data_IF_928633116929
#
_entry.id   IF_928633116929
#
_cell.length_a   1.000
_cell.length_b   1.000
_cell.length_c   1.000
_cell.angle_alpha   90.00
_cell.angle_beta   90.00
_cell.angle_gamma   90.00
#
_symmetry.space_group_name_H-M   'P 1'
#
loop_
_entity.id
_entity.type
_entity.pdbx_description
1 polymer ?
#
# COMPACT_ATOMS: atom_id res chain seq x y z
N UNK A 1 12.39 0.40 14.32
CA UNK A 1 11.66 0.84 13.17
C UNK A 1 12.24 0.91 11.90
N UNK A 2 12.43 0.37 11.00
CA UNK A 2 13.50 1.08 9.91
C UNK A 2 12.91 1.74 8.23
N UNK A 3 11.56 2.05 8.14
CA UNK A 3 10.23 1.83 7.50
C UNK A 3 11.55 2.93 6.24
N UNK A 4 12.04 3.92 6.46
CA UNK A 4 12.74 5.16 5.39
C UNK A 4 13.28 4.21 4.43
N UNK A 5 13.97 2.89 4.36
CA UNK A 5 14.60 2.30 3.41
C UNK A 5 13.85 0.63 3.54
N UNK A 6 13.47 0.65 1.74
CA UNK A 6 12.74 -0.82 1.67
C UNK A 6 13.53 -1.68 0.50
N UNK A 7 14.21 -2.95 1.21
CA UNK A 7 14.32 -3.87 0.67
C UNK A 7 13.56 -4.19 -0.67
N UNK A 8 13.64 -3.90 -2.04
CA UNK A 8 12.64 -4.60 -3.05
C UNK A 8 12.85 -5.93 -3.34
N UNK A 9 14.09 -6.72 -2.93
CA UNK A 9 13.71 -8.17 -2.91
C UNK A 9 13.16 -8.94 -1.78
N UNK A 10 12.72 -8.30 -0.41
CA UNK A 10 11.89 -8.43 0.25
C UNK A 10 10.05 -8.56 -0.47
N UNK A 11 9.84 -8.08 -0.94
CA UNK A 11 8.70 -7.37 -1.31
C UNK A 11 7.74 -8.53 -1.46
N UNK A 12 6.41 -8.59 -1.50
CA UNK A 12 5.57 -10.18 -1.48
C UNK A 12 5.03 -9.73 -2.47
N UNK A 13 5.23 -10.85 -3.24
CA UNK A 13 3.96 -11.34 -4.75
C UNK A 13 2.96 -11.47 -4.25
N UNK A 14 2.76 -12.32 -3.53
CA UNK A 14 1.00 -12.72 -3.35
C UNK A 14 0.02 -12.21 -2.41
N UNK A 15 -0.76 -12.12 -1.99
CA UNK A 15 -1.86 -11.86 -1.20
C UNK A 15 -1.53 -12.83 -0.32
N UNK A 16 -1.67 -14.23 0.05
CA UNK A 16 -1.22 -15.02 1.33
C UNK A 16 0.22 -14.84 2.16
N UNK A 17 1.07 -14.20 0.53
CA UNK A 17 2.66 -13.89 1.41
C UNK A 17 2.47 -12.81 2.12
N UNK A 18 1.63 -11.71 1.96
CA UNK A 18 1.16 -10.57 2.27
C UNK A 18 0.44 -10.80 3.94
N UNK A 19 -0.41 -11.19 3.87
CA UNK A 19 -0.83 -11.98 5.35
C UNK A 19 -0.14 -12.62 6.15
N UNK A 20 1.12 -13.16 5.92
CA UNK A 20 1.68 -13.61 6.80
C UNK A 20 3.22 -12.39 6.91
N UNK A 21 3.28 -11.82 6.29
CA UNK A 21 4.15 -10.48 6.55
C UNK A 21 3.75 -9.46 7.47
N UNK A 22 2.05 -9.59 7.26
CA UNK A 22 1.25 -8.84 8.23
C UNK A 22 1.14 -9.09 9.57
N UNK A 23 1.90 -10.40 9.83
CA UNK A 23 1.54 -10.89 10.88
C UNK A 23 3.02 -10.86 11.52
N UNK A 24 3.80 -10.88 10.45
CA UNK A 24 5.52 -10.92 11.41
C UNK A 24 5.98 -9.79 11.90
N UNK A 25 7.46 -10.01 12.27
CA UNK A 25 7.86 -8.94 13.65
C UNK A 25 8.92 -8.00 12.65
N UNK A 26 8.14 -8.25 10.80
CA UNK A 26 9.37 -7.02 10.23
C UNK A 26 8.70 -5.91 10.29
N UNK A 27 9.96 -4.62 10.53
CA UNK A 27 10.24 -3.56 11.41
C UNK A 27 10.13 -2.53 10.27
N UNK A 28 10.44 -3.20 9.08
CA UNK A 28 10.60 -1.97 7.78
C UNK A 28 9.39 -1.53 6.76
N UNK A 29 7.99 -2.37 7.40
CA UNK A 29 7.38 -1.76 6.59
C UNK A 29 6.40 -0.91 7.49
N UNK A 30 5.74 0.22 6.76
CA UNK A 30 4.47 0.75 7.12
C UNK A 30 3.40 0.32 7.79
N UNK A 31 2.76 0.15 8.79
CA UNK A 31 1.92 -0.64 9.38
C UNK A 31 0.33 0.21 9.92
N UNK A 32 0.51 1.78 10.21
CA UNK A 32 -0.16 2.43 10.93
C UNK A 32 -0.41 4.10 9.78
N UNK A 33 -0.79 4.91 10.14
CA UNK A 33 -1.30 5.84 9.33
C UNK A 33 0.52 6.61 10.18
N UNK A 34 0.56 6.70 11.13
CA UNK A 34 1.42 7.31 11.97
C UNK A 34 3.04 6.93 11.23
N UNK A 35 3.13 5.34 10.85
CA UNK A 35 4.24 5.24 10.33
C UNK A 35 4.33 5.86 9.03
N UNK A 36 3.21 6.00 8.04
CA UNK A 36 3.68 6.62 6.79
C UNK A 36 3.66 8.33 7.22
N UNK A 37 3.34 8.85 8.08
CA UNK A 37 3.59 10.24 7.97
C UNK A 37 4.76 10.43 8.64
N UNK A 38 5.43 9.14 8.80
CA UNK A 38 7.10 9.47 9.50
C UNK A 38 7.50 9.68 7.94
N UNK A 39 7.61 9.05 6.81
CA UNK A 39 8.00 8.59 5.67
C UNK A 39 7.43 10.15 4.83
N UNK A 40 6.90 11.01 5.64
CA UNK A 40 6.38 12.33 4.36
C UNK A 40 7.98 12.74 3.73
N UNK A 41 9.00 12.95 4.30
CA UNK A 41 9.99 13.69 3.50
C UNK A 41 10.81 12.59 3.02
N UNK A 42 10.69 11.34 3.05
CA UNK A 42 11.06 10.12 1.90
C UNK A 42 10.68 10.10 0.79
N UNK A 43 11.43 9.74 -0.65
CA UNK A 43 10.89 9.27 -1.20
C UNK A 43 10.02 7.86 -1.99
N UNK A 44 8.67 8.31 -2.63
CA UNK A 44 8.06 9.41 -3.28
C UNK A 44 7.09 10.11 -2.66
N UNK A 45 7.11 10.38 -1.00
CA UNK A 45 6.09 11.36 -0.32
C UNK A 45 6.54 12.73 -0.43
N UNK A 46 7.71 12.38 -0.53
CA UNK A 46 8.77 14.25 -0.04
C UNK A 46 8.69 14.65 -1.55
N UNK A 47 7.67 14.14 -2.49
CA UNK A 47 7.47 15.12 -3.53
C UNK A 47 5.65 15.59 -3.84
N UNK A 48 4.91 14.82 -2.68
CA UNK A 48 3.65 15.29 -2.88
C UNK A 48 3.19 16.52 -2.34
N UNK A 49 2.47 17.15 -2.22
CA UNK A 49 1.92 18.33 -1.72
C UNK A 49 1.48 17.79 -0.30
N UNK A 50 1.42 18.45 0.77
CA UNK A 50 0.83 18.10 2.34
C UNK A 50 -0.98 17.69 1.95
N UNK A 51 -1.57 18.67 0.91
CA UNK A 51 -2.90 17.95 1.00
C UNK A 51 -3.10 16.74 0.18
N UNK A 52 -2.18 16.32 -0.46
CA UNK A 52 -2.17 15.29 -1.73
C UNK A 52 -1.78 14.16 -0.46
N UNK A 53 -0.75 13.97 0.27
CA UNK A 53 0.25 13.43 1.00
C UNK A 53 -0.57 12.85 1.96
N UNK A 54 -1.62 13.88 2.88
CA UNK A 54 -2.44 13.54 3.79
C UNK A 54 -4.13 12.91 3.61
N UNK A 55 -4.63 13.46 1.92
CA UNK A 55 -5.65 12.77 1.53
C UNK A 55 -5.41 11.13 0.87
N UNK A 56 -4.34 11.04 0.89
CA UNK A 56 -3.84 9.72 0.53
C UNK A 56 -3.63 8.99 1.82
N UNK A 57 -3.15 9.78 3.44
CA UNK A 57 -3.42 8.55 4.61
C UNK A 57 -4.48 8.57 4.81
N UNK A 58 -5.26 9.85 4.68
CA UNK A 58 -6.65 9.46 4.85
C UNK A 58 -7.30 8.29 4.10
N UNK A 59 -6.73 8.26 3.17
CA UNK A 59 -7.31 7.13 2.17
C UNK A 59 -6.98 5.80 2.35
N UNK A 60 -6.11 5.22 3.72
CA UNK A 60 -5.36 3.91 3.76
C UNK A 60 -6.45 3.50 4.67
N UNK A 61 -6.88 1.86 4.68
CA UNK A 61 -7.82 1.17 5.16
C UNK A 61 -7.06 0.05 5.99
N UNK A 62 -6.59 0.39 7.35
CA UNK A 62 -6.07 -0.67 8.26
C UNK A 62 -6.40 -1.62 8.54
N UNK A 63 -5.82 -2.80 8.66
CA UNK A 63 -5.98 -4.08 9.03
C UNK A 63 -5.33 -5.04 9.31
N UNK A 64 -5.37 -6.52 10.08
CA UNK A 64 -4.46 -7.30 9.95
C UNK A 64 -2.89 -7.03 10.65
N UNK A 65 -2.92 -6.20 11.06
CA UNK A 65 -1.09 -5.44 11.21
C UNK A 65 -0.67 -4.83 9.79
N UNK A 66 -1.25 -4.27 9.10
CA UNK A 66 -0.85 -3.36 8.04
C UNK A 66 -2.35 -3.02 7.01
N UNK A 67 -2.13 -2.94 6.00
CA UNK A 67 -3.28 -2.09 5.23
C UNK A 67 -3.61 -3.00 4.66
N UNK A 68 -5.13 -2.54 4.22
CA UNK A 68 -5.84 -4.03 3.60
C UNK A 68 -6.45 -3.38 2.79
N UNK A 69 -6.48 -1.97 1.96
CA UNK A 69 -7.09 -1.30 1.18
C UNK A 69 -6.35 0.19 1.16
N UNK A 70 -6.14 0.66 0.29
CA UNK A 70 -5.79 2.11 -0.11
C UNK A 70 -6.38 2.76 -1.03
N UNK A 71 -7.11 4.75 -1.05
CA UNK A 71 -7.12 5.08 -2.45
C UNK A 71 -5.71 5.36 -2.88
N UNK A 72 -5.57 5.37 -4.32
CA UNK A 72 -4.34 6.11 -4.87
C UNK A 72 -4.43 7.18 -5.74
N UNK A 73 -5.88 7.59 -6.05
CA UNK A 73 -6.34 8.90 -6.58
C UNK A 73 -5.84 9.85 -6.00
N UNK A 74 -5.38 10.11 -4.62
CA UNK A 74 -4.17 11.95 -4.60
C UNK A 74 -2.87 11.52 -4.75
N UNK A 75 -2.28 10.60 -5.35
CA UNK A 75 -1.22 10.29 -5.71
C UNK A 75 -1.05 10.32 -7.02
N UNK A 76 -2.06 10.23 -7.99
CA UNK A 76 -1.62 10.33 -9.23
C UNK A 76 -1.86 12.07 -10.32
N UNK A 77 -1.90 12.96 -9.75
CA UNK A 77 -1.87 14.16 -9.92
C UNK A 77 -0.42 14.83 -9.85
N UNK A 78 0.56 14.08 -9.04
CA UNK A 78 2.06 14.69 -8.78
C UNK A 78 2.97 13.30 -8.69
N UNK A 79 2.72 12.18 -8.44
CA UNK A 79 3.64 10.95 -8.74
C UNK A 79 3.31 10.33 -10.20
N UNK A 80 4.36 9.94 -10.79
CA UNK A 80 4.03 8.75 -11.83
C UNK A 80 4.18 7.44 -11.15
N UNK A 81 3.30 6.31 -12.17
CA UNK A 81 3.14 5.16 -11.99
C UNK A 81 4.16 4.52 -11.07
N UNK A 82 5.37 4.71 -11.52
CA UNK A 82 6.13 3.94 -10.82
C UNK A 82 6.69 4.47 -9.65
N UNK A 83 6.39 5.82 -9.21
CA UNK A 83 6.23 5.88 -7.61
C UNK A 83 5.04 5.53 -7.02
N UNK A 84 3.92 5.76 -7.50
CA UNK A 84 2.71 5.22 -6.36
C UNK A 84 3.15 3.41 -6.51
N UNK A 85 4.07 2.80 -7.42
CA UNK A 85 4.41 1.45 -6.86
C UNK A 85 5.48 1.73 -5.75
N UNK A 86 6.57 2.59 -5.84
CA UNK A 86 7.35 2.48 -4.65
C UNK A 86 6.52 3.09 -3.50
N UNK A 87 5.58 3.75 -3.85
CA UNK A 87 5.02 4.48 -2.33
C UNK A 87 4.05 2.62 -1.77
N UNK A 88 3.56 1.90 -2.86
CA UNK A 88 3.00 0.65 -2.03
C UNK A 88 3.99 -0.42 -1.49
N UNK A 89 5.37 -0.05 -2.24
CA UNK A 89 6.29 -0.74 -1.67
C UNK A 89 7.04 -0.60 -0.51
N UNK A 90 6.28 0.71 0.78
CA UNK A 90 6.61 0.46 1.63
C UNK A 90 5.57 -0.15 2.80
N UNK A 91 4.92 -0.50 2.55
CA UNK A 91 3.90 -1.43 2.54
C UNK A 91 3.86 -3.13 2.66
N UNK A 92 5.34 -3.26 2.03
CA UNK A 92 5.94 -4.33 1.71
C UNK A 92 5.66 -4.88 0.38
N UNK A 93 4.48 -4.46 -0.42
CA UNK A 93 3.57 -4.72 -1.41
C UNK A 93 4.51 -4.82 -3.13
N UNK A 94 5.04 -5.50 -4.00
CA UNK A 94 5.43 -5.58 -4.61
C UNK A 94 4.70 -4.85 -6.20
N UNK A 95 5.35 -4.56 -6.92
CA UNK A 95 4.39 -4.24 -8.41
C UNK A 95 3.62 -5.18 -9.04
N UNK A 96 3.91 -6.63 -8.72
CA UNK A 96 2.79 -7.41 -9.21
C UNK A 96 1.80 -7.51 -8.56
N UNK A 97 2.07 -7.34 -7.32
CA UNK A 97 0.71 -7.53 -6.31
C UNK A 97 0.23 -6.41 -6.09
N UNK A 98 0.58 -5.44 -6.44
CA UNK A 98 -0.26 -4.18 -6.42
C UNK A 98 -0.85 -4.28 -7.89
N UNK A 99 -0.50 -4.62 -8.73
CA UNK A 99 -1.00 -4.78 -9.94
C UNK A 99 -2.49 -5.44 -10.52
N UNK A 100 -2.50 -6.64 -9.41
CA UNK A 100 -3.58 -7.43 -9.39
C UNK A 100 -4.43 -7.03 -8.39
N UNK A 101 -4.49 -6.61 -7.46
CA UNK A 101 -4.80 -5.67 -6.62
C UNK A 101 -5.66 -4.01 -7.10
N UNK A 102 -5.52 -3.62 -8.09
CA UNK A 102 -5.80 -2.37 -8.81
C UNK A 102 -7.22 -2.53 -8.67
N UNK A 103 -7.98 -1.18 -8.84
CA UNK A 103 -9.60 -1.45 -9.23
C UNK A 103 -10.74 -1.69 -8.04
N UNK A 104 -9.88 -1.92 -7.12
CA UNK A 104 -10.84 -2.80 -6.13
C UNK A 104 -10.58 -2.10 -4.70
N UNK A 105 -11.34 -1.75 -4.03
CA UNK A 105 -11.78 -0.72 -2.18
C UNK A 105 -12.00 -2.35 -1.47
N UNK A 106 -11.39 -2.09 -0.69
CA UNK A 106 -12.13 -3.11 0.76
C UNK A 106 -13.64 -2.60 1.63
N UNK A 107 -14.31 -3.37 1.59
CA UNK A 107 -15.67 -3.03 1.98
C UNK A 107 -15.95 -4.02 2.59
N UNK A 108 -15.89 -4.05 4.21
CA UNK A 108 -16.01 -4.90 5.31
C UNK A 108 -14.87 -5.78 5.21
N UNK A 109 -15.40 -7.18 4.62
CA UNK A 109 -13.88 -8.27 4.80
C UNK A 109 -13.74 -9.21 3.11
N UNK A 110 -14.62 -7.60 1.87
CA UNK A 110 -14.77 -8.44 0.56
C UNK A 110 -14.07 -7.49 0.09
N UNK A 111 -13.64 -7.11 -1.43
CA UNK A 111 -13.52 -6.28 -2.46
C UNK A 111 -13.98 -5.83 -3.39
N UNK A 112 -14.62 -4.75 -3.46
CA UNK A 112 -15.76 -4.46 -4.09
C UNK A 112 -14.42 -3.62 -5.94
N UNK A 113 -15.38 -3.26 -6.69
CA UNK A 113 -14.59 -2.78 -7.91
C UNK A 113 -14.53 -1.33 -7.55
N UNK A 114 -14.05 -0.39 -7.57
CA UNK A 114 -13.84 1.03 -7.36
C UNK A 114 -12.44 1.62 -7.98
N UNK A 115 -12.18 2.54 -8.91
CA UNK A 115 -11.38 3.24 -9.62
C UNK A 115 -10.34 4.13 -8.82
N UNK A 116 -9.07 3.70 -8.91
CA UNK A 116 -7.67 4.03 -8.24
C UNK A 116 -8.00 3.94 -6.90
N UNK A 117 -8.35 2.52 -6.65
CA UNK A 117 -8.17 1.69 -5.42
C UNK A 117 -7.77 0.59 -5.64
N UNK A 118 -6.73 0.31 -4.37
CA UNK A 118 -6.09 -1.14 -4.06
C UNK A 118 -6.98 -1.86 -3.07
N UNK A 119 -7.07 -3.13 -3.20
CA UNK A 119 -7.36 -4.15 -1.78
C UNK A 119 -6.62 -5.16 -1.94
N UNK A 120 -6.30 -5.55 -0.72
CA UNK A 120 -5.38 -6.55 -0.19
C UNK A 120 -6.63 -7.26 0.83
N UNK A 121 -7.43 -7.00 1.38
CA UNK A 121 -8.44 -7.47 2.78
C UNK A 121 -9.06 -9.40 2.53
N UNK A 122 -9.00 -9.38 0.96
CA UNK A 122 -8.98 -11.07 0.50
C UNK A 122 -8.22 -12.14 0.97
N UNK A 123 -8.76 -13.44 0.73
CA UNK A 123 -7.50 -14.46 1.05
C UNK A 123 -7.09 -14.90 -0.49
N UNK A 124 -7.47 -14.67 -1.34
CA UNK A 124 -7.43 -14.71 -2.92
C UNK A 124 -7.63 -13.48 -3.41
N UNK A 125 -6.67 -13.72 -4.30
CA UNK A 125 -6.28 -12.72 -5.65
C UNK A 125 -7.89 -12.11 -6.34
N UNK A 126 -7.88 -11.08 -6.47
CA UNK A 126 -9.22 -10.81 -7.95
C UNK A 126 -9.03 -11.87 -8.83
N UNK A 127 -7.65 -11.69 -9.33
CA UNK A 127 -7.37 -11.92 -10.66
C UNK A 127 -6.73 -13.21 -10.44
N UNK A 128 -6.11 -14.50 -10.42
CA UNK A 128 -5.75 -15.35 -10.40
C UNK A 128 -4.78 -15.38 -11.91
N UNK A 129 -3.20 -15.95 -11.90
CA UNK A 129 -2.68 -16.12 -12.62
C UNK A 129 -2.87 -17.26 -13.58
#
# INVERSE_FOLDING_TARGET
MNITKIDKTKLVKEIPEYHQLLVSEADWIARTADDVRQLRNTPPFSKLSDKNFEAFVDGLVFGRGGIVGATYKPLMSELTISEIYDAFAHFGISVDLATRTLEYKATGSSCSFDFWSICLNETKEPFPR
#
